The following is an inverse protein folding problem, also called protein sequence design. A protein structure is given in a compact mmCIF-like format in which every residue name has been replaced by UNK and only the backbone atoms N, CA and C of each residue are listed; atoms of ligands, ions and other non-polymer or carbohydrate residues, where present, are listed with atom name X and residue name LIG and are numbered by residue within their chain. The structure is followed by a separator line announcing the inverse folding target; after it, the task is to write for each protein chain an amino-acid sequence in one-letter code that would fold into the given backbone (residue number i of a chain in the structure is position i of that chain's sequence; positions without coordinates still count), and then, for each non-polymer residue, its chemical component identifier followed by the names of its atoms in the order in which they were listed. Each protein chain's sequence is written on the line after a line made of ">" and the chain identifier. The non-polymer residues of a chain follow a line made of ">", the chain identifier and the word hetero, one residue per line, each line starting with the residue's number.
data_IF_813684027841
#
_entry.id   IF_813684027841
#
_cell.length_a   1.000
_cell.length_b   1.000
_cell.length_c   1.000
_cell.angle_alpha   90.00
_cell.angle_beta   90.00
_cell.angle_gamma   90.00
#
_symmetry.space_group_name_H-M   'P 1'
#
loop_
_entity.id
_entity.type
_entity.pdbx_description
1 polymer ?
#
# COMPACT_ATOMS: atom_id res chain seq x y z
N UNK A 1 -0.11 -15.52 4.12
CA UNK A 1 -0.13 -14.54 2.89
C UNK A 1 0.64 -14.75 1.80
N UNK A 2 0.92 -14.44 0.66
CA UNK A 2 1.77 -14.12 -0.41
C UNK A 2 1.77 -12.20 -0.06
N UNK A 3 3.23 -12.15 -0.55
CA UNK A 3 3.47 -10.47 -0.75
C UNK A 3 2.94 -9.85 -1.96
N UNK A 4 2.35 -10.39 -2.83
CA UNK A 4 1.19 -9.76 -4.13
C UNK A 4 0.09 -10.02 -3.39
N UNK A 5 -0.68 -11.02 -2.25
CA UNK A 5 -2.05 -10.77 -1.88
C UNK A 5 -1.92 -9.49 -0.50
N UNK A 6 -0.63 -9.44 0.62
CA UNK A 6 -0.49 -8.45 1.23
C UNK A 6 -1.05 -7.06 0.40
N UNK A 7 -0.27 -6.94 -0.78
CA UNK A 7 -0.34 -5.76 -1.77
C UNK A 7 -1.63 -5.37 -1.77
N UNK A 8 -2.47 -6.82 -2.52
CA UNK A 8 -3.04 -6.41 -3.30
C UNK A 8 -4.64 -6.21 -2.21
N UNK A 9 -4.82 -6.50 -0.79
CA UNK A 9 -5.46 -6.34 0.42
C UNK A 9 -5.09 -4.89 0.72
N UNK A 10 -3.72 -4.35 0.83
CA UNK A 10 -3.80 -2.87 1.20
C UNK A 10 -4.55 -1.94 0.10
N UNK A 11 -4.54 -2.21 -1.01
CA UNK A 11 -5.03 -1.21 -1.92
C UNK A 11 -6.39 -1.18 -2.35
N UNK A 12 -7.04 -2.64 -1.76
CA UNK A 12 -8.33 -2.98 -1.46
C UNK A 12 -9.08 -2.17 0.10
N UNK A 13 -8.28 -2.35 0.72
CA UNK A 13 -9.07 -1.34 2.52
C UNK A 13 -8.17 0.41 2.34
N UNK A 14 -7.47 0.42 0.78
CA UNK A 14 -7.02 2.23 0.57
C UNK A 14 -8.44 2.20 -0.21
N UNK A 15 -8.67 1.68 -1.07
CA UNK A 15 -10.05 1.93 -1.90
C UNK A 15 -11.63 2.29 -1.73
N UNK A 16 -11.43 1.31 -0.19
CA UNK A 16 -12.41 1.17 0.91
C UNK A 16 -12.38 2.52 1.65
N UNK A 17 -11.14 3.12 2.14
CA UNK A 17 -11.13 4.63 2.44
C UNK A 17 -11.23 5.48 1.08
N UNK A 18 -11.77 5.48 0.45
CA UNK A 18 -11.50 6.04 -0.77
C UNK A 18 -10.50 6.91 -1.82
N UNK A 19 -9.47 6.26 -1.79
CA UNK A 19 -7.89 5.93 -2.11
C UNK A 19 -7.76 5.18 -3.36
N UNK A 20 -8.31 4.53 -4.19
CA UNK A 20 -8.69 3.82 -5.15
C UNK A 20 -7.07 3.98 -5.71
N UNK A 21 -5.81 3.13 -6.31
CA UNK A 21 -5.37 2.64 -7.58
C UNK A 21 -5.98 3.19 -8.17
N UNK A 22 -5.36 3.66 -9.59
CA UNK A 22 -5.51 4.29 -10.81
C UNK A 22 -5.23 2.28 -11.64
N UNK A 23 -5.76 2.12 -12.66
CA UNK A 23 -5.48 0.68 -13.75
C UNK A 23 -3.51 1.13 -13.98
N UNK A 24 -3.46 2.15 -14.48
CA UNK A 24 -2.21 2.76 -14.86
C UNK A 24 -1.03 3.04 -13.91
N UNK A 25 -1.48 3.83 -12.67
CA UNK A 25 -0.34 3.95 -11.71
C UNK A 25 0.56 3.00 -11.23
N UNK A 26 1.78 3.22 -11.32
CA UNK A 26 2.59 2.16 -10.80
C UNK A 26 2.90 2.02 -9.29
N UNK A 27 3.19 0.73 -8.25
CA UNK A 27 3.18 1.10 -7.25
C UNK A 27 3.75 1.91 -6.50
N UNK A 28 4.41 3.04 -6.88
CA UNK A 28 5.80 4.10 -6.26
C UNK A 28 4.82 5.35 -6.94
N UNK A 29 4.02 5.17 -7.85
CA UNK A 29 3.05 6.74 -8.00
C UNK A 29 1.97 6.48 -6.79
N UNK A 30 1.55 5.62 -6.65
CA UNK A 30 0.49 4.99 -5.59
C UNK A 30 0.64 4.94 -4.00
N UNK A 31 2.30 5.09 -3.53
CA UNK A 31 2.74 5.33 -2.55
C UNK A 31 2.27 6.13 -1.59
N UNK A 32 2.67 7.82 -2.16
CA UNK A 32 1.67 8.82 -1.38
C UNK A 32 0.43 8.91 -1.41
N UNK A 33 -0.08 8.34 -2.13
CA UNK A 33 -1.66 8.01 -1.76
C UNK A 33 -2.03 7.02 -0.31
N UNK A 34 -0.99 5.92 -0.86
CA UNK A 34 -1.62 4.76 0.60
C UNK A 34 -1.13 5.47 1.80
N UNK A 35 -0.31 6.47 1.79
CA UNK A 35 0.46 7.64 3.57
C UNK A 35 -0.50 8.16 3.62
N UNK A 36 -1.36 8.82 2.88
CA UNK A 36 -2.63 9.70 3.26
C UNK A 36 -3.62 8.87 3.45
N UNK A 37 -3.89 7.85 2.77
CA UNK A 37 -4.73 6.63 3.90
C UNK A 37 -4.66 6.12 4.60
N UNK A 38 -3.33 6.25 4.99
CA UNK A 38 -2.82 5.41 6.66
C UNK A 38 -1.77 6.24 7.07
N UNK A 39 -2.19 7.49 7.37
CA UNK A 39 -1.35 8.25 8.17
C UNK A 39 -0.22 7.91 9.09
N UNK A 40 -0.99 6.94 10.20
CA UNK A 40 -0.32 5.92 10.86
C UNK A 40 0.81 5.00 10.71
N UNK A 41 0.76 4.90 9.84
CA UNK A 41 1.20 3.84 9.01
C UNK A 41 1.87 3.42 8.14
N UNK A 42 2.67 5.04 7.46
CA UNK A 42 3.65 5.62 6.34
C UNK A 42 4.31 4.50 6.03
N UNK A 43 5.61 4.07 7.04
CA UNK A 43 6.57 3.11 7.04
C UNK A 43 6.03 1.36 6.53
N UNK A 44 4.75 0.95 7.26
CA UNK A 44 4.45 -0.52 6.92
C UNK A 44 3.80 -0.19 5.42
N UNK A 45 3.11 0.74 4.84
CA UNK A 45 2.68 1.19 3.17
C UNK A 45 4.41 0.82 2.62
N UNK A 46 5.21 1.53 3.11
CA UNK A 46 6.55 1.82 2.32
C UNK A 46 7.26 0.46 2.41
N UNK A 47 7.27 -0.21 2.94
CA UNK A 47 7.75 -1.81 3.37
C UNK A 47 6.90 -2.78 2.59
N UNK A 48 5.65 -2.50 2.53
CA UNK A 48 4.71 -3.59 1.80
C UNK A 48 5.39 -3.27 0.13
N UNK A 49 4.78 -1.72 -0.38
CA UNK A 49 5.32 -1.74 -1.20
C UNK A 49 6.06 -2.08 -2.11
N UNK A 50 7.47 -2.18 -1.72
CA UNK A 50 9.15 -2.11 -1.93
C UNK A 50 8.98 -3.72 -2.09
N UNK A 51 8.59 -4.35 -1.10
CA UNK A 51 8.71 -5.88 -1.44
C UNK A 51 7.86 -6.42 -2.05
N UNK A 52 6.45 -5.81 -2.83
CA UNK A 52 6.06 -6.12 -3.99
C UNK A 52 7.00 -5.84 -5.17
N UNK A 53 7.08 -4.62 -4.72
CA UNK A 53 8.02 -4.51 -6.40
C UNK A 53 9.03 -5.33 -6.57
N UNK A 54 9.89 -5.72 -5.51
CA UNK A 54 10.82 -6.54 -5.53
C UNK A 54 10.63 -7.94 -6.07
N UNK A 55 9.25 -8.37 -5.95
CA UNK A 55 8.94 -9.68 -5.98
C UNK A 55 8.09 -9.34 -7.48
N UNK A 56 7.95 -8.54 -8.01
CA UNK A 56 6.69 -8.19 -8.85
C UNK A 56 7.48 -8.07 -10.41
N UNK A 57 8.98 -6.94 -10.08
CA UNK A 57 9.12 -6.61 -11.08
C UNK A 57 10.99 -7.07 -10.95
N UNK A 58 11.51 -7.43 -9.71
CA UNK A 58 12.80 -8.18 -9.28
C UNK A 58 13.22 -9.31 -9.84
N UNK A 59 12.25 -10.20 -10.30
CA UNK A 59 12.94 -11.81 -10.37
C UNK A 59 12.94 -12.50 -9.08
N UNK A 60 12.88 -11.58 -7.88
CA UNK A 60 13.13 -12.04 -6.59
C UNK A 60 11.97 -12.74 -6.13
N UNK A 61 12.83 -14.49 -5.86
CA UNK A 61 11.62 -15.36 -5.07
C UNK A 61 11.46 -14.87 -3.97
N UNK A 62 10.00 -15.09 -3.23
CA UNK A 62 10.01 -14.78 -2.46
C UNK A 62 10.32 -15.32 -0.92
N UNK A 63 11.60 -14.88 -0.86
CA UNK A 63 12.38 -15.65 0.55
C UNK A 63 11.32 -15.76 1.76
N UNK A 64 11.55 -16.46 2.92
CA UNK A 64 10.70 -16.84 3.53
C UNK A 64 10.78 -15.69 4.53
N UNK A 65 12.07 -15.21 5.22
CA UNK A 65 12.38 -14.03 5.91
C UNK A 65 11.39 -12.87 5.57
N UNK A 66 11.79 -12.18 4.26
CA UNK A 66 11.03 -11.30 4.02
C UNK A 66 10.10 -11.16 3.89
N UNK A 67 8.97 -12.45 3.48
CA UNK A 67 7.48 -12.85 3.98
C UNK A 67 7.39 -12.57 5.11
N UNK A 68 7.94 -13.55 6.39
CA UNK A 68 7.26 -13.34 7.74
C UNK A 68 7.72 -11.43 8.13
N UNK A 69 8.72 -10.83 7.93
CA UNK A 69 8.74 -9.62 7.89
C UNK A 69 7.58 -8.14 7.47
N UNK A 70 7.08 -8.86 6.12
CA UNK A 70 5.89 -8.15 5.52
C UNK A 70 4.69 -8.18 6.17
N UNK A 71 4.51 -9.88 6.61
CA UNK A 71 3.15 -9.70 7.51
C UNK A 71 2.85 -8.98 8.82
N UNK A 72 4.33 -9.30 9.45
CA UNK A 72 4.34 -8.45 10.61
C UNK A 72 4.08 -6.97 10.54
N UNK A 73 4.51 -6.56 9.17
CA UNK A 73 4.33 -5.13 9.09
C UNK A 73 3.02 -5.15 8.40
N UNK A 74 1.81 -5.59 7.60
CA UNK A 74 0.84 -6.06 7.49
C UNK A 74 -0.39 -6.23 8.50
N UNK A 75 0.36 -6.97 9.78
CA UNK A 75 -0.41 -7.18 10.95
C UNK A 75 -0.60 -5.69 11.82
N UNK A 76 0.83 -5.34 11.96
CA UNK A 76 0.91 -3.87 12.72
C UNK A 76 -0.51 -2.78 12.39
N UNK A 77 -0.34 -2.59 10.71
CA UNK A 77 -1.25 -1.81 9.73
C UNK A 77 -2.63 -2.18 9.89
N UNK A 78 -3.26 -3.68 10.12
CA UNK A 78 -4.30 -3.79 10.05
C UNK A 78 -4.67 -3.62 12.30
N UNK A 79 -4.00 -3.42 12.79
CA UNK A 79 -4.08 -3.03 14.65
C UNK A 79 -4.58 -1.68 14.62
N UNK A 80 -3.62 -1.14 13.60
CA UNK A 80 -3.43 0.44 13.83
C UNK A 80 -4.79 0.76 13.31
N UNK A 81 -5.33 0.58 11.67
CA UNK A 81 -6.20 0.46 10.98
C UNK A 81 -7.46 0.31 11.83
N UNK A 82 -7.62 -0.78 12.66
CA UNK A 82 -9.27 -0.76 13.51
C UNK A 82 -8.99 -0.02 14.43
N UNK A 83 -8.04 0.68 15.20
CA UNK A 83 -7.81 1.67 16.08
C UNK A 83 -8.50 3.30 15.61
N UNK A 84 -8.45 3.31 14.28
CA UNK A 84 -8.66 5.07 14.03
C UNK A 84 -10.09 4.64 13.49
N UNK A 85 -10.64 5.39 14.27
CA UNK A 85 -12.08 5.46 13.70
C UNK A 85 -12.16 6.57 12.48
N UNK A 86 -12.88 5.29 11.48
CA UNK A 86 -13.09 5.72 10.15
C UNK A 86 -13.05 6.96 9.80
N UNK A 87 -12.11 7.64 9.70
CA UNK A 87 -11.64 8.86 8.87
C UNK A 87 -13.06 9.42 7.96
N UNK A 88 -13.32 10.72 8.80
CA UNK A 88 -14.65 11.04 8.05
C UNK A 88 -14.02 11.95 6.49
N UNK A 89 -14.19 11.29 5.49
CA UNK A 89 -14.27 11.40 4.14
C UNK A 89 -13.72 13.37 3.84
N UNK A 90 -12.79 13.31 3.24
CA UNK A 90 -11.98 14.46 2.64
C UNK A 90 -11.42 14.29 1.42
N UNK A 91 -11.46 13.87 0.27
CA UNK A 91 -10.70 13.42 -0.76
C UNK A 91 -10.40 15.14 -1.37
N UNK A 92 -9.09 15.57 -0.79
CA UNK A 92 -8.60 16.57 -1.88
C UNK A 92 -8.01 15.65 -3.02
N UNK A 93 -8.30 16.09 -4.50
CA UNK A 93 -8.69 15.77 -6.16
C UNK A 93 -7.04 15.12 -5.86
N UNK A 94 -6.92 14.08 -6.82
CA UNK A 94 -5.92 13.20 -7.37
C UNK A 94 -5.62 14.01 -8.24
N UNK A 95 -4.21 14.64 -7.87
CA UNK A 95 -2.94 15.01 -9.49
C UNK A 95 -3.10 14.08 -10.63
N UNK A 96 -4.08 14.81 -11.65
CA UNK A 96 -3.77 14.62 -13.01
C UNK A 96 -2.46 14.06 -13.31
N UNK A 97 -2.08 13.08 -13.44
CA UNK A 97 -0.55 13.01 -13.68
C UNK A 97 -0.16 13.69 -14.85
N UNK A 98 0.85 14.23 -14.59
CA UNK A 98 1.45 15.48 -15.15
C UNK A 98 2.58 14.38 -15.80
N UNK A 99 2.84 14.71 -17.22
CA UNK A 99 3.14 14.20 -18.98
C UNK A 99 4.83 14.11 -18.46
N UNK A 100 5.46 12.77 -19.16
CA UNK A 100 6.83 12.93 -19.42
C UNK A 100 6.49 13.14 -21.15
N UNK A 101 6.77 13.99 -21.60
CA UNK A 101 6.62 13.92 -22.84
C UNK A 101 7.92 14.26 -23.44
#
# INVERSE_FOLDING_TARGET
>A
MTIRRIYAHLGALAAERGYPRAPYETPYEYLPTLKQAFPGNREEVARITEAYVAVHYGELSERPEDLATIQAAWERLCETAAAEPRQRRRVPGSPVADAQR
#
